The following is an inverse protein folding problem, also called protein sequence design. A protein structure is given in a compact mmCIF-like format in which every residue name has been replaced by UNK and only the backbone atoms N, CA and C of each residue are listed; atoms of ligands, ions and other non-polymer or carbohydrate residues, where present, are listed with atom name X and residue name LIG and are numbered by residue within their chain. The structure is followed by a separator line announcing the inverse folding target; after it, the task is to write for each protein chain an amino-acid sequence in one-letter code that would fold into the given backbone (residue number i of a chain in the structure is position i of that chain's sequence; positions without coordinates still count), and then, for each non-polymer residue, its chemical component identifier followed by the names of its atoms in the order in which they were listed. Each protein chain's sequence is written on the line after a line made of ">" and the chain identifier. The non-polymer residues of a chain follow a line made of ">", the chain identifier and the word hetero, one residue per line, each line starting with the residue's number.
data_IF_164791466498
#
_entry.id   IF_164791466498
#
_cell.length_a   1.000
_cell.length_b   1.000
_cell.length_c   1.000
_cell.angle_alpha   90.00
_cell.angle_beta   90.00
_cell.angle_gamma   90.00
#
_symmetry.space_group_name_H-M   'P 1'
#
loop_
_entity.id
_entity.type
_entity.pdbx_description
1 polymer ?
#
# COMPACT_ATOMS: atom_id res chain seq x y z
N UNK A 1 10.26 0.08 -35.60
CA UNK A 1 9.67 0.40 -34.02
C UNK A 1 10.83 0.32 -33.42
N UNK A 2 11.37 1.61 -32.58
CA UNK A 2 12.34 1.93 -31.42
C UNK A 2 11.39 0.63 -30.32
N UNK A 3 12.12 -0.52 -29.74
CA UNK A 3 11.82 -0.91 -29.00
C UNK A 3 12.36 0.57 -27.44
N UNK A 4 10.91 0.87 -26.63
CA UNK A 4 11.10 1.68 -26.15
C UNK A 4 12.15 1.19 -24.41
N UNK A 5 13.11 1.62 -24.95
CA UNK A 5 14.36 1.41 -23.41
C UNK A 5 13.24 1.45 -22.08
N UNK A 6 13.40 0.61 -21.77
CA UNK A 6 13.26 0.37 -20.66
C UNK A 6 14.35 0.99 -19.24
N UNK A 7 13.71 2.15 -18.55
CA UNK A 7 14.45 2.72 -17.88
C UNK A 7 15.28 1.68 -16.65
N UNK A 8 16.99 2.16 -16.18
CA UNK A 8 17.74 1.48 -15.77
C UNK A 8 17.04 0.94 -14.57
N UNK A 9 17.65 0.07 -13.95
CA UNK A 9 17.45 -0.71 -12.76
C UNK A 9 18.21 0.25 -11.46
N UNK A 10 17.85 0.23 -10.78
CA UNK A 10 18.22 0.80 -9.34
C UNK A 10 19.50 0.61 -8.86
N UNK A 11 19.66 -1.19 -9.15
CA UNK A 11 20.62 -1.65 -8.51
C UNK A 11 21.12 -2.66 -9.90
N UNK A 12 22.18 -3.01 -10.04
CA UNK A 12 22.81 -3.98 -11.14
C UNK A 12 21.98 -5.04 -10.47
N UNK A 13 21.76 -6.33 -11.61
CA UNK A 13 21.76 -7.21 -11.15
C UNK A 13 22.64 -8.13 -10.40
N UNK A 14 22.44 -8.66 -9.10
CA UNK A 14 23.41 -9.38 -8.73
C UNK A 14 24.40 -8.69 -7.75
N UNK A 15 23.97 -7.04 -7.67
CA UNK A 15 24.67 -6.25 -7.00
C UNK A 15 23.66 -5.16 -5.66
N UNK A 16 22.59 -5.97 -5.47
CA UNK A 16 21.63 -5.65 -5.00
C UNK A 16 22.28 -5.66 -3.44
N UNK A 17 21.72 -4.36 -2.61
CA UNK A 17 22.08 -4.69 -0.93
C UNK A 17 21.64 -5.59 -0.24
N UNK A 18 22.11 -6.29 0.75
CA UNK A 18 21.36 -7.55 1.27
C UNK A 18 20.57 -6.94 2.43
N UNK A 19 19.66 -7.37 2.88
CA UNK A 19 18.42 -6.83 3.98
C UNK A 19 19.48 -7.79 4.76
N UNK A 20 20.29 -7.38 5.87
CA UNK A 20 21.19 -8.03 7.29
C UNK A 20 20.51 -7.88 8.56
N UNK A 21 19.44 -6.79 8.62
CA UNK A 21 18.52 -6.60 10.01
C UNK A 21 16.96 -6.79 10.15
N UNK A 22 16.53 -5.61 10.05
CA UNK A 22 15.27 -5.15 10.10
C UNK A 22 14.16 -4.25 9.20
N UNK A 23 13.54 -5.09 8.58
CA UNK A 23 12.61 -4.10 7.84
C UNK A 23 11.18 -3.81 8.37
N UNK A 24 10.89 -2.70 8.65
CA UNK A 24 9.76 -2.63 9.49
C UNK A 24 8.63 -2.23 8.53
N UNK A 25 7.49 -1.86 9.10
CA UNK A 25 6.88 -1.23 8.93
C UNK A 25 5.66 -0.42 10.17
N UNK A 26 4.91 0.60 9.68
CA UNK A 26 4.11 0.92 11.07
C UNK A 26 2.60 0.54 10.70
N UNK A 27 2.16 0.42 9.69
CA UNK A 27 0.63 0.64 9.26
C UNK A 27 0.38 -0.69 9.55
N UNK A 28 0.67 -1.57 10.54
CA UNK A 28 0.27 -2.93 11.24
C UNK A 28 0.64 -2.69 12.98
N UNK A 29 -0.09 -1.85 13.62
CA UNK A 29 -0.19 -1.37 14.84
C UNK A 29 -1.51 -2.50 15.66
N UNK A 30 -0.97 -3.67 16.03
CA UNK A 30 -1.90 -4.47 16.53
C UNK A 30 -2.69 -3.95 17.83
N UNK A 31 -1.53 -2.89 18.29
CA UNK A 31 -2.47 -2.48 19.78
C UNK A 31 -3.22 -1.49 19.48
N UNK A 32 -2.82 -0.17 18.77
CA UNK A 32 -3.94 0.45 17.88
C UNK A 32 -5.52 -0.16 17.69
N UNK A 33 -4.82 -1.37 17.17
CA UNK A 33 -6.49 -1.79 16.07
C UNK A 33 -6.67 -3.21 17.30
N UNK A 34 -6.30 -3.59 18.43
CA UNK A 34 -7.03 -3.65 19.72
C UNK A 34 -7.72 -2.89 20.40
N UNK A 35 -7.37 -1.67 20.47
CA UNK A 35 -7.89 -0.30 21.21
C UNK A 35 -9.43 -0.66 20.18
N UNK A 36 -9.31 -0.74 19.45
CA UNK A 36 -10.35 -0.08 18.26
C UNK A 36 -11.46 -1.05 18.32
N UNK A 37 -10.63 -2.08 18.55
CA UNK A 37 -12.06 -3.39 18.36
C UNK A 37 -12.34 -3.12 20.20
N UNK A 38 -11.60 -3.32 20.56
CA UNK A 38 -11.83 -3.02 22.21
C UNK A 38 -13.47 -1.83 22.38
N UNK A 39 -12.99 -0.79 22.38
CA UNK A 39 -14.12 0.36 21.50
C UNK A 39 -14.88 0.31 20.99
N UNK A 40 -15.30 -0.58 19.94
CA UNK A 40 -16.39 -0.33 19.12
C UNK A 40 -17.53 -1.57 19.25
N UNK A 41 -18.97 -1.15 19.16
CA UNK A 41 -19.87 -2.70 19.25
C UNK A 41 -19.55 -3.80 17.82
N UNK A 42 -19.79 -4.44 17.98
CA UNK A 42 -19.88 -5.23 16.83
C UNK A 42 -20.19 -4.70 15.81
N UNK A 43 -21.43 -4.03 15.77
CA UNK A 43 -22.34 -3.18 14.62
C UNK A 43 -21.55 -2.21 14.41
N UNK A 44 -21.13 -1.36 14.93
CA UNK A 44 -20.08 -0.06 14.60
C UNK A 44 -19.03 -0.69 14.08
N UNK A 45 -18.25 -1.64 14.17
CA UNK A 45 -17.20 -2.09 13.99
C UNK A 45 -17.69 -2.73 12.17
N UNK A 46 -18.69 -3.32 12.12
CA UNK A 46 -19.15 -3.79 10.92
C UNK A 46 -19.46 -2.51 10.09
N UNK A 47 -19.77 -1.63 10.42
CA UNK A 47 -20.29 0.03 9.80
C UNK A 47 -19.21 0.45 9.19
N UNK A 48 -18.04 0.46 10.35
CA UNK A 48 -16.90 0.88 9.98
C UNK A 48 -15.86 0.34 8.93
N UNK A 49 -16.72 -0.71 8.52
CA UNK A 49 -15.46 -1.91 7.96
C UNK A 49 -16.46 -1.95 6.66
N UNK A 50 -17.28 -1.55 6.51
CA UNK A 50 -18.51 -1.25 5.53
C UNK A 50 -18.76 0.46 4.74
N UNK A 51 -17.49 0.81 5.80
CA UNK A 51 -17.72 2.57 5.21
C UNK A 51 -16.19 2.96 4.13
N UNK A 52 -16.55 4.42 3.22
CA UNK A 52 -15.13 4.02 2.45
C UNK A 52 -13.79 3.81 2.80
N UNK A 53 -13.60 3.97 4.59
CA UNK A 53 -12.40 3.63 4.57
C UNK A 53 -11.77 2.32 5.39
N UNK A 54 -12.95 1.33 5.16
CA UNK A 54 -13.24 0.29 5.28
C UNK A 54 -11.92 -0.86 4.94
N UNK A 55 -11.99 -0.51 3.84
CA UNK A 55 -10.71 -1.04 3.23
C UNK A 55 -8.89 -1.76 3.94
N UNK A 56 -8.88 -0.57 5.00
CA UNK A 56 -7.95 -0.31 6.17
C UNK A 56 -8.03 -1.50 6.96
N UNK A 57 -9.07 -1.55 7.32
CA UNK A 57 -9.83 -2.84 8.28
C UNK A 57 -9.69 -4.38 7.69
N UNK A 58 -10.73 -4.49 6.61
CA UNK A 58 -10.03 -5.17 5.99
C UNK A 58 -8.86 -5.88 5.44
N UNK A 59 -7.84 -5.18 4.76
CA UNK A 59 -6.26 -5.70 4.63
C UNK A 59 -5.78 -5.83 5.64
N UNK A 60 -6.08 -5.62 6.97
CA UNK A 60 -5.89 -5.72 8.67
C UNK A 60 -6.21 -7.37 8.87
N UNK A 61 -7.49 -7.66 9.01
CA UNK A 61 -8.28 -8.93 8.92
C UNK A 61 -7.56 -9.79 7.93
N UNK A 62 -7.25 -9.34 6.65
CA UNK A 62 -6.09 -10.45 5.53
C UNK A 62 -5.03 -11.38 6.22
N UNK A 63 -4.74 -10.50 7.29
CA UNK A 63 -3.70 -11.19 8.01
C UNK A 63 -2.03 -11.01 7.24
N UNK A 64 -1.85 -10.31 6.79
CA UNK A 64 -1.12 -9.97 5.37
C UNK A 64 0.65 -10.29 6.21
N UNK A 65 0.70 -11.28 5.69
CA UNK A 65 1.62 -11.73 5.67
C UNK A 65 3.38 -11.07 5.38
N UNK A 66 4.08 -10.53 6.62
CA UNK A 66 5.11 -9.10 6.37
C UNK A 66 5.91 -10.44 6.25
N UNK A 67 7.04 -10.50 5.58
CA UNK A 67 8.46 -10.92 5.56
C UNK A 67 9.32 -9.70 4.76
N UNK A 68 9.85 -9.62 5.71
CA UNK A 68 10.88 -8.47 5.41
C UNK A 68 11.87 -8.88 4.23
N UNK A 69 12.78 -9.77 4.39
CA UNK A 69 13.23 -9.77 3.17
C UNK A 69 12.72 -10.33 1.60
N UNK A 70 11.52 -10.52 1.17
CA UNK A 70 10.50 -10.48 0.30
C UNK A 70 10.22 -8.82 0.24
N UNK A 71 10.12 -7.99 1.08
CA UNK A 71 9.56 -6.70 0.55
C UNK A 71 11.08 -6.06 0.50
N UNK A 72 12.36 -6.19 0.91
CA UNK A 72 13.74 -5.51 0.63
C UNK A 72 13.76 -6.20 -0.89
N UNK A 73 13.60 -7.40 -1.27
CA UNK A 73 14.13 -7.79 -2.39
C UNK A 73 13.16 -7.09 -3.60
N UNK A 74 11.84 -6.79 -3.22
CA UNK A 74 10.69 -6.10 -4.03
C UNK A 74 11.28 -4.58 -4.67
N UNK A 75 11.98 -3.96 -3.51
CA UNK A 75 12.11 -3.07 -3.20
C UNK A 75 13.44 -2.35 -4.22
N UNK A 76 14.20 -3.67 -4.29
CA UNK A 76 15.10 -3.70 -4.88
C UNK A 76 15.41 -4.01 -6.33
N UNK A 77 14.18 -4.69 -6.60
CA UNK A 77 14.00 -4.66 -7.78
C UNK A 77 13.40 -3.19 -8.38
N UNK A 78 13.17 -2.32 -8.08
CA UNK A 78 13.01 -0.75 -9.11
C UNK A 78 14.34 -0.43 -10.17
N UNK A 79 13.36 -0.03 -10.90
CA UNK A 79 13.83 0.99 -11.68
C UNK A 79 13.72 2.67 -11.58
N UNK A 80 15.09 3.41 -11.81
CA UNK A 80 15.14 4.44 -11.90
C UNK A 80 14.57 5.50 -12.09
N UNK A 81 13.16 5.78 -12.17
CA UNK A 81 12.09 6.48 -12.27
C UNK A 81 12.25 7.70 -11.53
N UNK A 82 12.72 9.47 -12.24
CA UNK A 82 12.80 10.37 -11.75
C UNK A 82 11.04 11.20 -11.69
N UNK A 83 10.18 10.66 -11.94
CA UNK A 83 8.64 10.68 -11.43
C UNK A 83 8.43 10.79 -9.99
N UNK A 84 8.37 11.81 -9.52
CA UNK A 84 8.35 11.58 -8.18
C UNK A 84 7.22 10.77 -7.71
N UNK A 85 5.83 10.91 -8.62
CA UNK A 85 4.52 9.72 -8.21
C UNK A 85 4.49 8.45 -8.87
N UNK A 86 6.05 7.67 -9.36
CA UNK A 86 5.23 6.24 -9.70
C UNK A 86 6.84 5.76 -9.53
N UNK A 87 6.22 4.44 -9.21
CA UNK A 87 7.39 3.70 -9.05
C UNK A 87 7.00 2.01 -9.67
N UNK A 88 8.19 1.99 -10.53
CA UNK A 88 8.19 0.28 -11.50
C UNK A 88 9.48 -0.10 -10.65
N UNK A 89 8.90 -1.36 -10.64
CA UNK A 89 9.70 -2.83 -10.25
C UNK A 89 9.73 -3.72 -11.08
N UNK A 90 10.80 -4.22 -11.23
CA UNK A 90 10.90 -5.74 -12.46
C UNK A 90 10.17 -6.85 -11.49
N UNK A 91 9.01 -7.64 -12.11
CA UNK A 91 8.44 -8.56 -11.24
C UNK A 91 8.23 -9.66 -12.91
N UNK A 92 8.86 -10.74 -12.51
CA UNK A 92 9.50 -11.62 -13.41
C UNK A 92 9.76 -11.02 -14.22
N UNK A 93 10.79 -10.24 -14.57
CA UNK A 93 11.10 -9.41 -15.89
C UNK A 93 10.40 -8.91 -16.46
N UNK A 94 9.75 -8.17 -16.05
CA UNK A 94 8.44 -7.42 -16.69
C UNK A 94 7.85 -6.19 -16.15
N UNK A 95 8.12 -5.14 -16.53
CA UNK A 95 8.15 -3.93 -15.55
C UNK A 95 6.53 -3.24 -15.23
N UNK A 96 6.16 -4.16 -13.51
CA UNK A 96 5.34 -3.28 -13.03
C UNK A 96 4.82 -1.80 -12.80
N UNK A 97 4.51 -0.51 -12.99
CA UNK A 97 4.19 0.12 -12.67
C UNK A 97 3.31 0.40 -11.68
N UNK A 98 3.38 1.11 -10.86
CA UNK A 98 2.39 1.70 -9.46
C UNK A 98 2.28 2.74 -9.26
N UNK A 99 1.54 3.01 -9.84
CA UNK A 99 0.51 5.34 -9.62
C UNK A 99 -0.45 5.29 -8.67
N UNK A 100 -1.01 6.13 -8.86
CA UNK A 100 -2.09 6.90 -7.98
C UNK A 100 -3.05 6.24 -8.42
N UNK A 101 -3.48 5.54 -9.85
CA UNK A 101 -4.14 5.33 -10.78
C UNK A 101 -4.18 3.78 -10.21
N UNK A 102 -3.83 2.80 -10.25
CA UNK A 102 -3.67 1.42 -9.57
C UNK A 102 -3.53 1.48 -8.20
N UNK A 103 -3.29 2.30 -7.36
CA UNK A 103 -3.43 2.66 -5.46
C UNK A 103 -4.64 2.99 -5.44
N UNK A 104 -5.37 3.90 -6.49
CA UNK A 104 -6.91 3.89 -6.57
C UNK A 104 -7.73 2.80 -7.00
N UNK A 105 -7.18 1.99 -8.06
CA UNK A 105 -8.22 1.18 -8.61
C UNK A 105 -8.10 -0.45 -7.24
N UNK A 106 -7.11 -0.29 -6.39
CA UNK A 106 -7.03 -1.41 -5.55
C UNK A 106 -7.57 -0.87 -4.28
N UNK A 107 -7.67 0.55 -4.07
CA UNK A 107 -8.17 0.30 -2.54
C UNK A 107 -9.72 1.33 -2.86
N UNK A 108 -10.01 1.61 -3.56
CA UNK A 108 -11.53 2.53 -4.06
C UNK A 108 -11.13 3.46 -3.35
N UNK A 109 -10.45 3.94 -2.76
CA UNK A 109 -10.24 5.74 -1.80
C UNK A 109 -10.45 6.49 -2.91
N UNK A 110 -11.16 7.92 -2.30
CA UNK A 110 -11.19 8.96 -3.11
C UNK A 110 -9.76 9.84 -3.06
N UNK A 111 -9.42 9.48 -4.77
CA UNK A 111 -8.08 10.23 -5.18
C UNK A 111 -8.20 11.64 -5.79
N UNK A 112 -8.96 12.46 -5.53
CA UNK A 112 -9.58 13.81 -6.05
C UNK A 112 -8.46 14.45 -5.61
N UNK A 113 -8.19 15.78 -6.77
CA UNK A 113 -6.89 16.70 -6.72
C UNK A 113 -7.45 17.69 -5.34
N UNK A 114 -6.74 18.04 -4.99
CA UNK A 114 -6.62 18.77 -3.87
C UNK A 114 -5.83 19.86 -3.76
N UNK A 115 -5.91 21.31 -4.08
CA UNK A 115 -5.05 22.21 -4.25
C UNK A 115 -3.94 22.32 -3.35
N UNK A 116 -3.75 22.14 -1.99
CA UNK A 116 -2.48 22.20 -1.11
C UNK A 116 -2.38 20.62 0.04
N UNK A 117 -1.66 20.04 0.01
CA UNK A 117 -1.85 18.90 1.03
C UNK A 117 -0.47 19.51 1.94
N UNK A 118 0.23 20.34 1.87
CA UNK A 118 1.17 21.11 2.99
C UNK A 118 0.01 21.41 3.82
N UNK A 119 -0.27 20.32 5.09
CA UNK A 119 -0.20 21.45 6.59
C UNK A 119 -0.81 20.67 7.41
N UNK A 120 -0.26 19.45 8.20
CA UNK A 120 -1.61 19.10 9.07
C UNK A 120 -0.19 18.06 9.29
N UNK A 121 -0.31 18.27 10.70
CA UNK A 121 0.52 18.00 12.40
C UNK A 121 -0.29 18.37 13.47
N UNK A 122 -0.12 17.48 14.56
CA UNK A 122 0.19 17.62 16.45
C UNK A 122 -1.68 17.89 16.60
N UNK A 123 -1.89 16.68 17.66
CA UNK A 123 -2.94 16.31 19.06
C UNK A 123 -3.65 15.46 18.89
N UNK A 124 -3.88 13.97 19.06
CA UNK A 124 -4.82 13.09 19.44
C UNK A 124 -4.56 12.38 21.20
N UNK A 125 -3.06 12.48 21.54
CA UNK A 125 -2.96 11.57 22.87
C UNK A 125 -3.64 12.30 24.00
N UNK A 126 -4.21 13.54 23.73
CA UNK A 126 -5.16 14.36 24.91
C UNK A 126 -6.22 13.88 25.00
N UNK A 127 -7.00 13.35 24.20
CA UNK A 127 -8.82 13.02 23.68
C UNK A 127 -8.81 11.65 24.54
N UNK A 128 -7.86 10.54 24.93
CA UNK A 128 -8.04 9.59 25.19
C UNK A 128 -8.23 9.55 26.52
N UNK A 129 -7.80 10.23 27.24
CA UNK A 129 -8.42 10.73 29.21
C UNK A 129 -9.60 10.81 29.31
N UNK A 130 -10.35 10.71 28.69
CA UNK A 130 -11.95 10.82 29.10
C UNK A 130 -12.92 10.44 28.51
N UNK A 131 -12.72 9.06 29.14
CA UNK A 131 -13.67 8.13 28.24
C UNK A 131 -14.62 6.80 29.43
N UNK A 132 -15.53 7.24 29.33
CA UNK A 132 -16.74 6.44 29.93
C UNK A 132 -18.20 6.78 29.82
N UNK A 133 -18.65 8.07 28.71
CA UNK A 133 -19.63 8.42 28.23
C UNK A 133 -20.35 8.91 27.14
N UNK A 134 -19.30 7.91 26.02
CA UNK A 134 -19.16 8.14 24.45
C UNK A 134 -20.78 7.92 23.67
N UNK A 135 -21.14 8.87 22.83
CA UNK A 135 -22.44 8.27 21.93
C UNK A 135 -21.69 7.70 21.17
N UNK A 136 -22.04 6.58 19.92
CA UNK A 136 -21.98 6.28 18.60
C UNK A 136 -21.56 6.83 17.84
N UNK A 137 -21.77 8.21 17.43
CA UNK A 137 -20.46 9.16 16.76
C UNK A 137 -19.57 9.34 17.31
N UNK A 138 -19.69 9.32 18.56
CA UNK A 138 -18.21 9.33 19.07
C UNK A 138 -17.19 7.94 18.81
N UNK A 139 -18.04 7.13 19.21
CA UNK A 139 -17.03 5.75 18.79
C UNK A 139 -16.35 5.99 17.33
N UNK A 140 -17.87 5.79 16.40
CA UNK A 140 -17.41 5.80 14.84
C UNK A 140 -16.43 6.61 15.18
N UNK A 141 -16.07 7.89 15.55
CA UNK A 141 -14.84 9.40 15.03
C UNK A 141 -13.69 9.00 15.78
N UNK A 142 -13.24 7.79 16.80
CA UNK A 142 -12.11 7.31 16.96
C UNK A 142 -11.50 6.09 16.12
N UNK A 143 -13.06 5.38 15.16
CA UNK A 143 -12.56 4.53 14.39
C UNK A 143 -11.50 5.06 13.01
N UNK A 144 -12.51 6.71 12.60
CA UNK A 144 -11.36 7.45 11.65
C UNK A 144 -10.44 7.38 11.92
N UNK A 145 -10.12 7.92 13.36
CA UNK A 145 -8.98 8.79 13.98
C UNK A 145 -7.85 7.56 13.75
N UNK A 146 -8.64 6.30 14.44
CA UNK A 146 -7.77 5.17 14.33
C UNK A 146 -7.11 4.69 12.79
N UNK A 147 -8.10 4.21 12.06
CA UNK A 147 -7.90 4.18 9.93
C UNK A 147 -6.54 5.21 9.85
N UNK A 148 -6.80 6.67 10.22
CA UNK A 148 -5.85 7.82 9.90
C UNK A 148 -4.63 7.45 10.98
N UNK A 149 -4.35 7.08 11.74
CA UNK A 149 -3.22 7.13 12.36
C UNK A 149 -2.56 5.42 11.95
N UNK A 150 -3.16 5.04 11.94
CA UNK A 150 -2.86 3.31 11.81
C UNK A 150 -2.20 3.43 10.30
N UNK A 151 -3.27 3.60 9.40
CA UNK A 151 -2.93 3.40 7.94
C UNK A 151 -2.42 4.74 7.06
N UNK A 152 -3.02 5.60 7.18
CA UNK A 152 -3.13 6.61 6.06
C UNK A 152 -1.98 7.39 6.19
N UNK A 153 -1.68 7.89 7.41
CA UNK A 153 -0.39 8.51 8.55
C UNK A 153 1.09 7.68 8.26
N UNK A 154 0.68 6.17 9.26
CA UNK A 154 1.09 5.40 9.06
C UNK A 154 2.84 5.92 9.59
N UNK A 155 2.53 6.18 10.63
CA UNK A 155 4.12 6.69 11.26
C UNK A 155 3.84 6.22 12.47
N UNK A 156 5.51 6.25 13.33
CA UNK A 156 5.52 6.08 14.84
C UNK A 156 4.72 7.24 15.80
N UNK A 157 3.97 6.82 16.39
CA UNK A 157 2.92 7.90 17.70
C UNK A 157 4.28 8.47 18.32
N UNK A 158 4.42 9.76 17.63
CA UNK A 158 4.95 10.86 18.26
C UNK A 158 4.93 12.23 18.23
N UNK A 159 3.74 12.27 16.80
CA UNK A 159 3.69 13.47 16.25
C UNK A 159 1.99 13.59 16.49
N UNK A 160 1.42 14.76 17.21
CA UNK A 160 0.28 14.31 17.71
C UNK A 160 -0.60 14.48 16.40
N UNK A 161 -1.97 14.76 16.21
CA UNK A 161 -2.81 15.16 15.42
C UNK A 161 -3.37 16.13 14.60
N UNK A 162 -3.90 16.85 13.73
CA UNK A 162 -3.81 18.20 13.36
C UNK A 162 -5.16 18.55 13.77
N UNK A 163 -5.44 20.09 14.16
CA UNK A 163 -6.62 20.32 14.63
C UNK A 163 -7.64 20.33 12.95
N UNK A 164 -6.80 20.49 11.72
CA UNK A 164 -8.04 20.18 10.32
C UNK A 164 -8.08 18.77 10.76
N UNK A 165 -7.62 17.46 10.65
CA UNK A 165 -7.97 16.35 11.43
C UNK A 165 -9.12 16.18 12.16
N UNK A 166 -8.88 16.71 12.96
CA UNK A 166 -10.18 16.97 14.51
C UNK A 166 -11.28 17.12 14.01
N UNK A 167 -10.84 18.66 13.31
CA UNK A 167 -12.59 19.44 12.35
C UNK A 167 -13.09 18.46 11.86
N UNK A 168 -12.34 17.54 10.72
CA UNK A 168 -12.67 17.01 9.63
C UNK A 168 -13.51 15.49 10.51
N UNK A 169 -13.60 15.22 10.99
CA UNK A 169 -13.76 13.75 11.33
C UNK A 169 -15.42 14.49 12.47
N UNK A 170 -15.44 15.87 13.64
CA UNK A 170 -16.78 16.02 13.56
C UNK A 170 -17.93 15.79 12.53
N UNK A 171 -17.44 15.78 11.22
CA UNK A 171 -18.23 15.52 10.06
C UNK A 171 -18.00 14.53 9.44
N UNK A 172 -18.63 13.51 10.17
CA UNK A 172 -18.01 12.11 9.13
C UNK A 172 -18.44 11.87 7.48
N UNK A 173 -19.82 12.18 7.41
CA UNK A 173 -19.92 12.24 5.94
C UNK A 173 -18.46 13.15 4.41
N UNK A 174 -17.88 14.14 5.29
CA UNK A 174 -16.99 15.35 4.92
C UNK A 174 -15.89 14.42 4.97
N UNK A 175 -15.80 13.51 6.18
CA UNK A 175 -14.48 12.78 6.50
C UNK A 175 -14.17 11.69 5.37
N UNK A 176 -15.20 10.93 5.18
CA UNK A 176 -15.28 9.75 4.36
C UNK A 176 -15.39 10.17 2.94
N UNK A 177 -15.40 11.77 2.21
CA UNK A 177 -15.36 11.97 1.02
C UNK A 177 -14.22 12.59 0.89
N UNK A 178 -12.99 12.36 1.70
CA UNK A 178 -11.92 13.76 1.68
C UNK A 178 -11.13 12.16 1.24
N UNK A 179 -10.32 13.28 0.05
CA UNK A 179 -9.65 12.48 -0.68
C UNK A 179 -8.24 11.62 -0.59
N UNK A 180 -8.77 10.37 0.83
CA UNK A 180 -7.67 10.08 1.48
C UNK A 180 -6.70 9.35 1.20
N UNK A 181 -7.11 8.72 -0.41
CA UNK A 181 -6.21 7.72 -1.22
C UNK A 181 -5.39 8.63 -1.93
N UNK A 182 -5.26 10.02 -2.26
CA UNK A 182 -4.36 10.59 -2.48
C UNK A 182 -3.59 10.99 -1.64
N UNK A 183 -3.80 11.22 -0.44
CA UNK A 183 -2.78 11.62 0.50
C UNK A 183 -2.10 10.04 1.31
N UNK A 184 -3.14 8.95 1.55
CA UNK A 184 -2.18 7.71 2.02
C UNK A 184 -1.10 6.99 0.99
N UNK A 185 -1.65 7.83 -0.42
CA UNK A 185 -0.17 7.24 -1.72
C UNK A 185 0.93 8.16 -1.82
N UNK A 186 0.57 9.43 -1.18
CA UNK A 186 1.47 10.44 -0.98
C UNK A 186 2.54 10.32 0.60
N UNK A 187 1.78 9.47 1.03
CA UNK A 187 2.94 9.34 2.09
C UNK A 187 3.54 8.13 1.83
N UNK A 188 3.04 7.20 1.82
CA UNK A 188 3.52 6.05 0.60
C UNK A 188 4.70 6.14 -0.08
N UNK A 189 4.63 7.05 -1.07
CA UNK A 189 5.73 7.58 -2.10
C UNK A 189 6.71 8.47 -1.40
N UNK A 190 6.44 9.02 -0.87
CA UNK A 190 7.65 10.08 -0.48
C UNK A 190 8.69 8.84 1.08
N UNK A 191 7.72 8.21 1.95
CA UNK A 191 8.64 6.89 2.40
C UNK A 191 9.48 6.68 1.42
N UNK A 192 8.53 5.98 0.37
CA UNK A 192 9.52 4.75 -0.68
C UNK A 192 10.83 5.18 -1.53
N UNK A 193 10.30 6.34 -1.87
CA UNK A 193 11.66 7.22 -2.78
C UNK A 193 12.65 8.00 -1.73
N UNK A 194 12.50 8.25 -0.46
CA UNK A 194 13.60 8.76 0.43
C UNK A 194 14.33 7.34 1.01
N UNK A 195 13.81 5.90 0.90
CA UNK A 195 14.21 5.22 1.80
C UNK A 195 16.12 5.01 1.13
N UNK A 196 17.28 5.23 1.76
CA UNK A 196 17.99 3.86 1.67
C UNK A 196 18.47 2.67 1.67
N UNK A 197 18.18 2.03 0.85
CA UNK A 197 18.09 0.78 0.80
C UNK A 197 19.80 0.20 1.13
N UNK A 198 20.24 0.66 1.00
CA UNK A 198 21.92 0.01 1.29
C UNK A 198 21.69 -0.10 3.49
N UNK A 199 20.81 0.23 3.68
CA UNK A 199 21.22 0.41 5.41
C UNK A 199 20.44 -1.11 5.95
N UNK A 200 20.94 -1.66 6.85
CA UNK A 200 20.94 -2.68 6.95
C UNK A 200 19.66 -2.92 7.81
N UNK A 201 18.72 -1.78 8.06
CA UNK A 201 17.74 -1.78 8.85
C UNK A 201 16.96 -0.39 8.55
N UNK A 202 15.42 -0.68 7.97
CA UNK A 202 14.88 0.90 7.74
C UNK A 202 13.46 0.47 8.04
N UNK A 203 12.84 1.59 8.34
CA UNK A 203 10.88 1.45 8.60
C UNK A 203 9.98 1.99 7.25
N UNK A 204 9.21 1.45 6.79
CA UNK A 204 8.43 2.36 5.40
C UNK A 204 7.07 2.43 6.56
N UNK A 205 6.83 3.90 5.33
CA UNK A 205 5.74 4.76 6.21
C UNK A 205 4.69 4.71 5.28
N UNK A 206 3.36 4.65 5.97
CA UNK A 206 1.94 4.75 5.58
C UNK A 206 1.92 3.22 4.91
N UNK A 207 0.52 3.37 3.75
CA UNK A 207 -0.17 1.68 3.48
C UNK A 207 0.80 0.48 2.93
N UNK A 208 2.20 0.64 2.80
CA UNK A 208 2.61 -0.87 2.09
C UNK A 208 1.96 -1.35 2.01
N UNK A 209 1.47 -1.70 2.56
CA UNK A 209 0.34 -3.77 1.77
C UNK A 209 -0.10 -3.24 0.91
N UNK A 210 -0.15 -2.66 0.62
CA UNK A 210 -0.95 -2.31 -1.19
C UNK A 210 -0.14 -2.80 -2.00
N UNK A 211 1.60 -2.16 -2.00
CA UNK A 211 2.13 -2.44 -2.57
C UNK A 211 2.64 -3.53 -3.15
N UNK A 212 2.85 -4.04 -1.82
CA UNK A 212 2.97 -5.47 -2.13
C UNK A 212 2.39 -6.24 -2.45
N UNK A 213 1.26 -6.25 -2.48
CA UNK A 213 0.05 -7.22 -2.88
C UNK A 213 -0.36 -6.84 -4.56
N UNK A 214 -0.38 -5.07 -4.92
CA UNK A 214 0.20 -5.29 -6.21
C UNK A 214 1.36 -6.22 -6.81
N UNK A 215 2.46 -5.92 -6.70
CA UNK A 215 3.47 -6.75 -6.77
C UNK A 215 3.28 -8.43 -7.08
N UNK A 216 2.64 -8.96 -5.74
CA UNK A 216 2.27 -10.10 -6.00
C UNK A 216 1.35 -10.86 -6.72
N UNK A 217 0.00 -9.85 -6.72
CA UNK A 217 -0.90 -9.97 -8.29
C UNK A 217 0.04 -10.16 -9.05
N UNK A 218 0.58 -8.69 -9.99
CA UNK A 218 1.21 -8.89 -11.16
C UNK A 218 2.17 -10.15 -11.08
N UNK A 219 2.95 -10.65 -9.77
CA UNK A 219 3.54 -11.95 -10.01
C UNK A 219 2.83 -13.08 -10.62
N UNK A 220 1.72 -13.45 -9.85
CA UNK A 220 1.08 -14.41 -10.63
C UNK A 220 0.15 -14.40 -11.31
N UNK A 221 0.05 -13.26 -11.96
CA UNK A 221 -0.56 -12.82 -13.64
C UNK A 221 0.42 -13.18 -14.55
N UNK A 222 1.90 -12.87 -14.34
CA UNK A 222 2.61 -12.93 -15.46
C UNK A 222 3.30 -14.10 -15.32
N UNK A 223 3.32 -15.24 -13.90
CA UNK A 223 3.21 -16.82 -14.17
C UNK A 223 2.59 -17.54 -15.24
N UNK A 224 1.51 -16.99 -14.51
CA UNK A 224 -0.25 -17.81 -15.40
C UNK A 224 -0.27 -17.43 -16.92
N UNK A 225 0.58 -16.19 -16.92
CA UNK A 225 0.95 -15.25 -18.71
C UNK A 225 1.96 -16.33 -19.43
N UNK A 226 2.98 -17.04 -18.56
CA UNK A 226 3.95 -17.39 -19.46
C UNK A 226 4.03 -18.72 -19.58
N UNK A 227 2.83 -19.58 -18.86
CA UNK A 227 2.42 -20.96 -18.85
C UNK A 227 1.81 -20.96 -20.24
N UNK A 228 0.94 -19.99 -20.21
CA UNK A 228 -0.17 -20.01 -21.18
C UNK A 228 0.80 -19.82 -22.45
N UNK A 229 1.32 -18.67 -22.60
CA UNK A 229 2.21 -18.46 -23.96
C UNK A 229 3.24 -20.07 -23.85
N UNK A 230 3.92 -20.38 -23.09
CA UNK A 230 4.47 -22.03 -23.29
C UNK A 230 3.64 -22.96 -24.01
N UNK A 231 2.37 -23.27 -23.14
CA UNK A 231 1.50 -23.92 -23.75
C UNK A 231 0.49 -23.65 -25.07
N UNK A 232 0.88 -22.33 -25.68
CA UNK A 232 0.29 -21.96 -26.72
C UNK A 232 1.73 -22.14 -28.15
N UNK A 233 2.69 -21.84 -27.82
CA UNK A 233 4.19 -22.39 -28.34
C UNK A 233 4.46 -23.79 -28.38
N UNK A 234 3.95 -24.56 -27.71
CA UNK A 234 4.00 -26.17 -27.86
C UNK A 234 2.60 -26.75 -28.74
N UNK A 235 1.84 -26.13 -28.79
CA UNK A 235 0.52 -26.23 -29.66
C UNK A 235 0.78 -26.51 -30.78
N UNK A 236 1.54 -24.95 -31.34
CA UNK A 236 1.92 -24.74 -32.85
C UNK A 236 3.04 -25.57 -33.12
N UNK A 237 4.87 -25.69 -32.59
CA UNK A 237 4.94 -27.02 -32.58
C UNK A 237 4.62 -28.20 -33.22
N UNK A 238 3.60 -28.56 -32.70
CA UNK A 238 2.90 -29.60 -32.82
C UNK A 238 2.21 -29.86 -34.09
N UNK A 239 1.61 -28.64 -34.64
CA UNK A 239 0.80 -28.44 -36.21
C UNK A 239 2.49 -28.48 -37.16
N UNK A 240 3.14 -28.08 -36.78
CA UNK A 240 4.26 -27.76 -37.94
C UNK A 240 5.62 -29.21 -38.11
N UNK A 241 5.23 -29.89 -37.14
CA UNK A 241 5.70 -31.19 -37.31
C UNK A 241 4.96 -32.41 -38.10
N UNK A 242 3.46 -32.11 -38.83
CA UNK A 242 3.25 -33.07 -38.80
C UNK A 242 2.66 -33.26 -40.89
N UNK A 243 3.36 -32.28 -41.54
CA UNK A 243 3.28 -32.55 -42.78
C UNK A 243 4.56 -32.75 -43.87
N UNK A 244 5.34 -33.02 -42.89
CA UNK A 244 6.85 -33.58 -43.35
C UNK A 244 6.82 -35.37 -43.72
N UNK A 245 5.70 -36.11 -43.78
CA UNK A 245 5.62 -37.53 -44.13
C UNK A 245 4.53 -37.92 -45.00
N UNK A 246 4.81 -37.53 -46.24
CA UNK A 246 4.37 -38.36 -47.72
C UNK A 246 5.57 -37.56 -48.48
N UNK A 247 6.39 -38.20 -49.05
CA UNK A 247 6.96 -38.68 -50.09
C UNK A 247 7.38 -39.66 -50.30
#
# INVERSE_FOLDING_TARGET
>A
MDLLELPPRMFTLGEEPAAIRSISYHSNDTKLFKALCDCLTADEYEDLKASKLGVFIKFKELEFGWTSRLVHFMLCFQLDIKKKFELWSLVASQPARFSLIEFEHLTGLNCDYIKDLENSRCEITKAFYHCDEWSRDDCMRLGYLAIYAGYIDGKKFSSATPASLARLVMELENFENYPWGRVAFKVLMDSLKAKDLYKTSYTVDGFIQIYIFYLLQNNVNNFVRKDLDEIHRYAQGCEDGSESREE
#
